data_IF_859237393928
#
_entry.id   IF_859237393928
#
_cell.length_a   1.000
_cell.length_b   1.000
_cell.length_c   1.000
_cell.angle_alpha   90.00
_cell.angle_beta   90.00
_cell.angle_gamma   90.00
#
_symmetry.space_group_name_H-M   'P 1'
#
loop_
_entity.id
_entity.type
_entity.pdbx_description
1 polymer ?
#
# COMPACT_ATOMS: atom_id res chain seq x y z
N UNK A 1 -77.25 28.93 -10.23
CA UNK A 1 -77.17 27.59 -11.02
C UNK A 1 -75.72 27.07 -10.28
N UNK A 2 -74.89 28.16 -10.22
CA UNK A 2 -73.06 27.28 -9.93
C UNK A 2 -73.42 26.46 -8.02
N UNK A 3 -74.08 27.43 -7.43
CA UNK A 3 -73.74 26.96 -5.89
C UNK A 3 -74.78 26.18 -5.95
N UNK A 4 -75.99 25.15 -6.79
CA UNK A 4 -76.98 24.49 -6.67
C UNK A 4 -76.53 23.38 -7.26
N UNK A 5 -75.45 23.72 -8.53
CA UNK A 5 -74.50 22.65 -8.50
C UNK A 5 -73.62 21.81 -7.71
N UNK A 6 -72.96 22.97 -7.21
CA UNK A 6 -71.83 22.71 -6.07
C UNK A 6 -72.68 21.85 -5.10
N UNK A 7 -74.15 22.01 -4.37
CA UNK A 7 -74.58 21.78 -3.46
C UNK A 7 -75.16 20.20 -3.16
N UNK A 8 -75.05 19.69 -4.90
CA UNK A 8 -75.53 18.82 -5.42
C UNK A 8 -74.21 17.76 -5.96
N UNK A 9 -72.71 18.41 -5.55
CA UNK A 9 -71.41 17.74 -5.79
C UNK A 9 -71.05 18.01 -7.15
N UNK A 10 -71.47 18.74 -8.22
CA UNK A 10 -71.26 19.09 -9.34
C UNK A 10 -70.54 20.19 -9.78
N UNK A 11 -69.72 19.66 -10.55
CA UNK A 11 -68.29 21.12 -10.85
C UNK A 11 -68.78 21.65 -12.37
N UNK A 12 -68.72 22.96 -13.04
CA UNK A 12 -68.12 22.97 -14.12
C UNK A 12 -66.67 23.15 -14.03
N UNK A 13 -65.84 22.97 -15.63
CA UNK A 13 -64.44 23.55 -15.69
C UNK A 13 -64.71 24.45 -16.64
N UNK A 14 -63.42 25.00 -16.80
CA UNK A 14 -62.82 26.03 -17.59
C UNK A 14 -63.35 25.75 -18.95
N UNK A 15 -63.96 24.72 -19.43
CA UNK A 15 -64.76 24.56 -20.57
C UNK A 15 -65.72 23.94 -20.79
N UNK A 16 -66.45 24.66 -19.80
CA UNK A 16 -67.69 24.50 -19.35
C UNK A 16 -68.56 23.13 -19.74
N UNK A 17 -67.38 22.27 -19.01
CA UNK A 17 -68.35 20.51 -18.96
C UNK A 17 -68.66 20.68 -17.56
N UNK A 18 -69.71 19.39 -17.78
CA UNK A 18 -70.05 18.89 -15.99
C UNK A 18 -69.49 18.15 -15.54
N UNK A 19 -68.71 17.87 -14.34
CA UNK A 19 -67.73 17.12 -13.65
C UNK A 19 -68.27 16.90 -12.47
N UNK A 20 -68.34 15.85 -11.46
CA UNK A 20 -68.58 14.85 -10.30
C UNK A 20 -67.07 15.08 -9.24
N UNK A 21 -66.38 16.11 -9.75
CA UNK A 21 -64.89 16.50 -8.98
C UNK A 21 -64.67 17.68 -9.63
N UNK A 22 -64.48 18.23 -8.19
CA UNK A 22 -63.86 19.55 -8.17
C UNK A 22 -62.31 19.83 -9.16
N UNK A 23 -62.40 20.33 -10.44
CA UNK A 23 -61.42 20.36 -11.74
C UNK A 23 -59.79 20.65 -10.35
N UNK A 24 -59.96 22.04 -9.57
CA UNK A 24 -58.80 22.04 -8.75
C UNK A 24 -58.36 20.72 -8.16
N UNK A 25 -58.90 20.66 -7.09
CA UNK A 25 -58.33 19.58 -6.49
C UNK A 25 -58.18 18.39 -7.39
N UNK A 26 -58.63 17.94 -8.82
CA UNK A 26 -58.22 17.04 -9.03
C UNK A 26 -56.85 16.99 -10.10
N UNK A 27 -56.34 18.36 -10.24
CA UNK A 27 -55.48 19.01 -11.21
C UNK A 27 -54.21 18.76 -9.59
N UNK A 28 -54.32 19.44 -8.43
CA UNK A 28 -53.21 19.46 -7.63
C UNK A 28 -52.78 17.92 -7.16
N UNK A 29 -54.33 16.91 -7.04
CA UNK A 29 -53.69 15.58 -6.90
C UNK A 29 -52.61 15.53 -7.60
N UNK A 30 -53.14 15.31 -8.92
CA UNK A 30 -52.38 15.01 -10.27
C UNK A 30 -51.14 15.44 -10.38
N UNK A 31 -50.60 16.48 -10.27
CA UNK A 31 -49.51 17.43 -9.99
C UNK A 31 -48.41 16.89 -8.71
N UNK A 32 -49.38 16.69 -7.87
CA UNK A 32 -48.58 15.82 -6.25
C UNK A 32 -48.35 13.96 -6.99
N UNK A 33 -48.79 14.16 -7.64
CA UNK A 33 -48.82 12.52 -7.56
C UNK A 33 -47.86 12.11 -8.94
N UNK A 34 -47.78 13.55 -9.91
CA UNK A 34 -46.67 13.54 -10.46
C UNK A 34 -45.36 13.92 -9.95
N UNK A 35 -45.06 14.82 -8.65
CA UNK A 35 -44.00 15.49 -8.02
C UNK A 35 -43.68 14.31 -6.85
N UNK A 36 -44.35 13.47 -6.86
CA UNK A 36 -44.14 12.61 -5.86
C UNK A 36 -43.23 11.11 -6.62
N UNK A 37 -43.83 11.22 -8.04
CA UNK A 37 -43.56 10.09 -8.27
C UNK A 37 -41.69 10.00 -9.28
N UNK A 38 -41.91 11.95 -9.48
CA UNK A 38 -40.65 11.96 -10.04
C UNK A 38 -39.23 12.15 -8.58
N UNK A 39 -39.54 12.38 -7.38
CA UNK A 39 -38.99 12.28 -6.40
C UNK A 39 -38.52 10.76 -5.80
N UNK A 40 -39.51 9.90 -6.23
CA UNK A 40 -39.59 8.86 -5.72
C UNK A 40 -38.12 7.88 -6.45
N UNK A 41 -38.07 8.62 -7.87
CA UNK A 41 -37.33 8.38 -8.96
C UNK A 41 -36.15 9.02 -8.53
N UNK A 42 -36.18 9.79 -8.39
CA UNK A 42 -34.64 10.86 -7.68
C UNK A 42 -33.63 10.25 -6.91
N UNK A 43 -34.54 9.90 -5.66
CA UNK A 43 -34.73 9.37 -4.73
C UNK A 43 -33.80 7.80 -5.04
N UNK A 44 -34.11 7.07 -5.62
CA UNK A 44 -33.66 5.73 -6.59
C UNK A 44 -32.21 5.73 -7.26
N UNK A 45 -32.40 7.41 -8.02
CA UNK A 45 -31.16 7.15 -8.68
C UNK A 45 -29.84 8.18 -8.06
N UNK A 46 -30.23 8.43 -6.65
CA UNK A 46 -29.23 9.06 -5.29
C UNK A 46 -28.82 7.89 -4.52
N UNK A 47 -29.73 7.08 -4.42
CA UNK A 47 -29.70 5.29 -3.76
C UNK A 47 -28.29 4.67 -4.81
N UNK A 48 -28.67 4.79 -6.28
CA UNK A 48 -27.72 3.92 -6.90
C UNK A 48 -26.32 4.52 -6.97
N UNK A 49 -26.08 5.83 -7.15
CA UNK A 49 -24.77 6.47 -6.86
C UNK A 49 -24.87 6.50 -5.55
N UNK A 50 -25.11 6.32 -4.16
CA UNK A 50 -24.38 6.46 -3.05
C UNK A 50 -23.60 4.93 -2.98
N UNK A 51 -24.50 3.65 -3.70
CA UNK A 51 -23.88 2.61 -3.65
C UNK A 51 -22.99 1.99 -4.27
N UNK A 52 -22.99 2.62 -5.76
CA UNK A 52 -21.62 2.73 -6.17
C UNK A 52 -20.70 3.92 -5.59
N UNK A 53 -20.72 4.84 -5.00
CA UNK A 53 -19.52 5.37 -4.06
C UNK A 53 -18.87 4.62 -3.31
N UNK A 54 -19.71 4.23 -2.48
CA UNK A 54 -19.49 3.04 -1.28
C UNK A 54 -18.40 2.17 -1.79
N UNK A 55 -18.88 1.52 -2.73
CA UNK A 55 -17.98 0.62 -3.82
C UNK A 55 -16.57 1.00 -4.10
N UNK A 56 -16.37 2.08 -4.67
CA UNK A 56 -15.32 2.64 -4.87
C UNK A 56 -14.36 3.60 -3.41
N UNK A 57 -15.19 3.93 -2.30
CA UNK A 57 -14.22 4.05 -1.04
C UNK A 57 -13.91 2.44 -0.89
N UNK A 58 -14.83 1.25 -0.77
CA UNK A 58 -14.32 0.20 -0.50
C UNK A 58 -12.51 -0.27 -0.91
N UNK A 59 -13.04 -0.20 -2.70
CA UNK A 59 -11.79 -0.32 -3.59
C UNK A 59 -10.75 0.41 -2.88
N UNK A 60 -11.02 1.58 -2.81
CA UNK A 60 -9.75 2.89 -2.82
C UNK A 60 -8.83 2.21 -1.18
N UNK A 61 -10.02 2.16 -0.32
CA UNK A 61 -9.39 1.59 1.27
C UNK A 61 -8.75 0.38 1.16
N UNK A 62 -9.03 -0.65 0.10
CA UNK A 62 -8.25 -1.85 0.09
C UNK A 62 -6.87 -1.49 -0.85
N UNK A 63 -6.61 -0.54 -1.83
CA UNK A 63 -5.68 -0.47 -2.27
C UNK A 63 -4.49 0.18 -1.81
N UNK A 64 -5.31 1.61 -0.94
CA UNK A 64 -4.43 2.05 0.38
C UNK A 64 -3.53 1.18 1.32
N UNK A 65 -4.22 0.15 1.86
CA UNK A 65 -3.37 -0.80 2.58
C UNK A 65 -2.97 -1.73 2.17
N UNK A 66 -3.15 -2.36 0.85
CA UNK A 66 -2.02 -2.73 -0.02
C UNK A 66 -0.70 -2.02 -0.29
N UNK A 67 -0.85 -0.72 -0.36
CA UNK A 67 0.23 -0.29 -0.92
C UNK A 67 0.84 0.02 0.79
N UNK A 68 0.80 0.52 1.50
CA UNK A 68 0.61 0.64 3.19
C UNK A 68 1.64 -0.54 3.45
N UNK A 69 0.74 -2.05 3.26
CA UNK A 69 1.55 -3.18 3.45
C UNK A 69 2.87 -3.21 2.73
N UNK A 70 2.95 -3.13 1.17
CA UNK A 70 4.21 -2.96 0.57
C UNK A 70 5.59 -2.28 1.28
N UNK A 71 4.89 -0.81 1.12
CA UNK A 71 6.00 -0.15 1.69
C UNK A 71 7.07 -0.21 3.07
N UNK A 72 5.94 -0.87 3.76
CA UNK A 72 6.58 -1.90 5.38
C UNK A 72 7.18 -2.88 4.40
N UNK A 73 6.77 -3.64 4.20
CA UNK A 73 7.76 -4.70 3.31
C UNK A 73 9.28 -4.54 3.27
N UNK A 74 9.21 -3.63 2.02
CA UNK A 74 10.58 -2.69 1.56
C UNK A 74 11.26 -2.25 2.25
N UNK A 75 10.83 -1.45 3.90
CA UNK A 75 11.22 -0.76 4.57
C UNK A 75 12.10 -2.09 5.59
N UNK A 76 11.06 -3.14 5.78
CA UNK A 76 11.76 -3.70 6.36
C UNK A 76 12.98 -5.03 5.93
N UNK A 77 12.99 -5.08 4.77
CA UNK A 77 13.71 -5.76 4.00
C UNK A 77 15.00 -4.73 3.95
N UNK A 78 15.19 -3.56 3.62
CA UNK A 78 16.20 -2.55 3.52
C UNK A 78 17.08 -2.80 4.83
N UNK A 79 15.89 -2.37 5.92
CA UNK A 79 16.42 -2.60 7.49
C UNK A 79 17.30 -4.05 7.76
N UNK A 80 17.09 -5.12 7.20
CA UNK A 80 17.64 -6.60 7.02
C UNK A 80 19.19 -6.39 6.32
N UNK A 81 18.68 -5.89 5.02
CA UNK A 81 20.13 -5.89 4.32
C UNK A 81 21.14 -4.83 5.27
N UNK A 82 20.81 -4.10 5.56
CA UNK A 82 21.46 -3.32 5.82
C UNK A 82 22.52 -3.76 6.85
N UNK A 83 21.87 -4.73 8.08
CA UNK A 83 22.13 -4.99 9.22
C UNK A 83 22.76 -6.44 8.91
N UNK A 84 22.71 -7.14 7.79
CA UNK A 84 23.53 -8.46 7.37
C UNK A 84 24.73 -7.80 6.63
N UNK A 85 24.25 -6.44 5.80
CA UNK A 85 26.00 -6.14 5.03
C UNK A 85 26.80 -5.50 6.37
N UNK A 86 26.17 -5.10 7.90
CA UNK A 86 27.07 -4.56 8.35
C UNK A 86 27.92 -5.71 8.97
N UNK A 87 27.18 -7.35 9.42
CA UNK A 87 27.47 -7.97 9.93
C UNK A 87 28.52 -9.21 8.92
N UNK A 88 28.61 -8.82 7.74
CA UNK A 88 29.07 -9.32 7.09
C UNK A 88 30.71 -8.52 6.91
N UNK A 89 30.90 -7.36 6.98
CA UNK A 89 31.96 -6.75 6.67
C UNK A 89 32.76 -6.65 8.19
N UNK A 90 31.99 -6.95 9.21
CA UNK A 90 32.64 -7.03 10.77
C UNK A 90 32.95 -8.82 10.68
N UNK A 91 32.49 -9.34 9.82
CA UNK A 91 33.23 -11.18 10.13
C UNK A 91 34.19 -11.06 8.48
N UNK A 92 34.17 -10.32 7.86
CA UNK A 92 35.67 -9.81 6.62
C UNK A 92 37.00 -9.27 7.12
N UNK A 93 36.35 -8.30 7.96
CA UNK A 93 37.60 -7.31 8.66
C UNK A 93 38.15 -8.56 9.53
N UNK A 94 37.46 -9.00 10.66
CA UNK A 94 37.97 -10.40 11.53
C UNK A 94 38.59 -11.63 10.63
N UNK A 95 38.42 -12.18 9.97
CA UNK A 95 38.82 -12.93 9.04
C UNK A 95 40.30 -11.97 8.72
N UNK A 96 40.06 -11.01 7.84
CA UNK A 96 41.71 -10.04 7.35
C UNK A 96 42.36 -9.93 8.95
N UNK A 97 41.93 -9.96 10.23
CA UNK A 97 42.73 -9.49 10.74
C UNK A 97 43.55 -10.83 11.47
N UNK A 98 43.01 -12.33 11.51
CA UNK A 98 43.18 -13.71 11.44
C UNK A 98 44.49 -13.80 10.47
N UNK A 99 44.53 -13.79 9.32
CA UNK A 99 44.92 -14.12 8.25
C UNK A 99 46.22 -13.36 8.16
N UNK A 100 46.20 -12.01 8.78
CA UNK A 100 47.42 -10.74 8.49
C UNK A 100 48.43 -11.55 9.91
N UNK A 101 47.96 -12.08 10.78
CA UNK A 101 48.19 -12.64 12.16
C UNK A 101 49.34 -13.87 11.73
N UNK A 102 48.17 -14.80 10.87
CA UNK A 102 48.62 -16.04 10.52
C UNK A 102 49.83 -15.77 9.54
N UNK A 103 49.98 -14.61 8.71
CA UNK A 103 50.81 -14.25 7.58
C UNK A 103 52.45 -13.81 8.92
N UNK A 104 52.37 -12.87 9.29
CA UNK A 104 52.97 -12.25 10.48
C UNK A 104 53.97 -13.34 10.99
N UNK A 105 53.04 -14.34 11.80
CA UNK A 105 54.02 -15.54 12.53
C UNK A 105 54.88 -16.36 11.61
N UNK A 106 54.20 -16.84 10.21
CA UNK A 106 54.65 -17.49 9.41
C UNK A 106 56.02 -16.82 8.68
N UNK A 107 55.93 -15.29 8.69
CA UNK A 107 57.48 -14.23 8.21
C UNK A 107 58.37 -15.02 9.35
N UNK A 108 58.00 -14.53 10.58
CA UNK A 108 59.05 -14.63 11.60
C UNK A 108 59.76 -16.13 11.41
N UNK A 109 58.82 -17.16 11.43
CA UNK A 109 59.02 -18.57 11.12
C UNK A 109 60.02 -18.61 10.14
N UNK A 110 59.70 -18.34 9.23
CA UNK A 110 60.75 -18.37 7.52
C UNK A 110 62.03 -17.49 8.19
N UNK A 111 62.09 -16.44 8.69
CA UNK A 111 63.34 -15.63 8.93
C UNK A 111 63.88 -16.26 9.97
N UNK A 112 63.36 -16.64 11.00
CA UNK A 112 64.18 -17.86 11.96
C UNK A 112 64.78 -18.84 11.17
N UNK A 113 64.10 -19.73 10.19
CA UNK A 113 64.85 -20.59 9.48
C UNK A 113 65.77 -20.70 8.66
N UNK A 114 65.60 -19.53 8.20
CA UNK A 114 66.58 -18.97 7.42
C UNK A 114 68.03 -18.75 8.25
N UNK A 115 67.75 -18.37 9.19
CA UNK A 115 69.33 -18.28 10.03
C UNK A 115 69.97 -19.29 10.66
N UNK A 116 69.00 -20.18 10.72
CA UNK A 116 69.68 -21.36 11.02
C UNK A 116 70.59 -22.19 10.28
N UNK A 117 69.55 -21.94 9.00
CA UNK A 117 70.41 -22.47 7.81
C UNK A 117 71.47 -22.15 7.24
N UNK A 118 71.60 -20.42 7.32
CA UNK A 118 72.69 -19.65 7.22
C UNK A 118 74.24 -20.20 8.21
N UNK A 119 73.47 -20.78 9.63
CA UNK A 119 74.57 -21.32 10.58
C UNK A 119 74.65 -22.35 10.18
N UNK A 120 74.17 -23.47 9.77
CA UNK A 120 74.24 -24.53 9.54
C UNK A 120 75.30 -24.23 8.30
N UNK A 121 75.18 -23.85 7.21
CA UNK A 121 76.01 -23.74 6.32
C UNK A 121 77.27 -22.90 6.34
N UNK A 122 77.57 -22.11 6.90
CA UNK A 122 78.77 -21.79 8.14
C UNK A 122 79.65 -22.68 8.52
N UNK A 123 78.70 -23.34 9.30
CA UNK A 123 79.42 -24.88 9.85
C UNK A 123 80.08 -25.43 9.16
N UNK A 124 79.37 -26.11 8.08
CA UNK A 124 79.82 -27.21 6.99
C UNK A 124 81.03 -26.37 6.18
N UNK A 125 80.78 -25.07 5.82
CA UNK A 125 82.10 -23.98 5.14
C UNK A 125 83.32 -24.26 5.79
N UNK A 126 83.39 -23.87 6.82
CA UNK A 126 84.50 -24.40 8.22
C UNK A 126 84.87 -25.63 8.61
N UNK A 127 83.76 -26.39 8.29
CA UNK A 127 84.73 -28.22 8.53
C UNK A 127 85.01 -28.32 7.14
N UNK A 128 84.38 -28.30 6.35
CA UNK A 128 85.34 -28.23 4.52
C UNK A 128 87.11 -27.74 4.56
N UNK A 129 86.90 -26.42 5.08
CA UNK A 129 87.84 -25.58 4.57
C UNK A 129 89.18 -26.19 5.73
N UNK A 130 88.99 -26.76 7.04
CA UNK A 130 89.50 -27.49 8.39
C UNK A 130 90.12 -28.63 7.96
N UNK A 131 90.05 -29.68 6.56
CA UNK A 131 90.04 -30.95 6.15
C UNK A 131 91.22 -30.62 5.04
#
# INVERSE_FOLDING_TARGET
MTEELQKAGLFIDDIYRLRVQDPRIANETNELREECLEYANKLQDFKSLAEEFHKILNNYGKDVEREKLRAIATQNQLKTMAKQRLAEQQMYQSKIHEKNLELERLKSEYQYLQRIESEQQELINSFLMNQ
#
